data_IF_491027237462
#
_entry.id   IF_491027237462
#
_cell.length_a   1.000
_cell.length_b   1.000
_cell.length_c   1.000
_cell.angle_alpha   90.00
_cell.angle_beta   90.00
_cell.angle_gamma   90.00
#
_symmetry.space_group_name_H-M   'P 1'
#
loop_
_entity.id
_entity.type
_entity.pdbx_description
1 polymer ?
#
# COMPACT_ATOMS: atom_id res chain seq x y z
N UNK A 1 -2.85 -15.09 11.71
CA UNK A 1 -2.46 -14.17 9.98
C UNK A 1 -1.51 -13.56 10.78
N UNK A 2 -0.35 -13.59 9.86
CA UNK A 2 1.37 -12.81 9.96
C UNK A 2 1.38 -11.20 8.94
N UNK A 3 1.83 -10.70 9.38
CA UNK A 3 1.70 -9.31 8.91
C UNK A 3 4.07 -9.41 8.59
N UNK A 4 3.97 -8.77 7.23
CA UNK A 4 5.80 -8.49 6.99
C UNK A 4 5.66 -7.06 6.98
N UNK A 5 6.74 -6.83 6.92
CA UNK A 5 7.37 -5.11 6.46
C UNK A 5 7.81 -5.38 5.40
N UNK A 6 7.64 -5.18 4.46
CA UNK A 6 8.32 -4.87 3.18
C UNK A 6 8.24 -3.82 2.11
N UNK A 7 9.66 -3.21 1.47
CA UNK A 7 9.76 -2.44 0.86
C UNK A 7 8.50 -2.39 -0.52
N UNK A 8 8.51 -0.89 -0.57
CA UNK A 8 7.39 -0.43 -1.22
C UNK A 8 7.41 -0.76 -2.94
N UNK A 9 8.77 -1.43 -3.49
CA UNK A 9 9.30 -2.11 -4.81
C UNK A 9 8.41 -3.32 -4.79
N UNK A 10 8.43 -3.60 -3.70
CA UNK A 10 7.99 -5.54 -3.41
C UNK A 10 6.47 -5.51 -3.62
N UNK A 11 5.70 -4.47 -3.25
CA UNK A 11 4.23 -4.67 -3.58
C UNK A 11 3.74 -5.04 -4.47
N UNK A 12 2.73 -6.31 -5.35
CA UNK A 12 2.68 -6.45 -5.80
C UNK A 12 1.01 -6.31 -6.14
N UNK A 13 0.15 -6.35 -7.60
CA UNK A 13 -1.29 -6.49 -7.55
C UNK A 13 -1.78 -7.79 -6.51
N UNK A 14 -2.72 -8.07 -5.84
CA UNK A 14 -3.36 -9.05 -5.38
C UNK A 14 -2.87 -8.73 -3.76
N UNK A 15 -1.80 -7.81 -3.32
CA UNK A 15 -1.26 -7.76 -1.78
C UNK A 15 -2.36 -6.65 -1.01
N UNK A 16 -2.22 -7.36 0.29
CA UNK A 16 -3.43 -6.49 1.02
C UNK A 16 -2.28 -5.80 1.98
N UNK A 17 -2.10 -4.55 1.94
CA UNK A 17 -1.34 -3.76 2.76
C UNK A 17 -1.64 -2.83 3.66
N UNK A 18 -0.99 -1.85 4.06
CA UNK A 18 -1.66 -0.63 5.36
C UNK A 18 -0.51 0.20 5.50
N UNK A 19 -0.32 1.42 5.54
CA UNK A 19 0.55 2.34 5.92
C UNK A 19 1.44 1.89 7.12
N UNK A 20 2.78 2.05 6.97
CA UNK A 20 3.42 1.94 8.57
C UNK A 20 3.47 2.95 9.33
N UNK A 21 2.77 3.96 9.28
CA UNK A 21 2.77 5.39 10.16
C UNK A 21 1.43 5.95 9.97
N UNK A 22 0.83 5.11 9.42
CA UNK A 22 -0.49 5.68 9.33
C UNK A 22 -2.15 4.97 9.97
N UNK A 23 -3.39 5.14 9.74
CA UNK A 23 -4.47 4.40 9.97
C UNK A 23 -4.65 3.57 9.81
N UNK A 24 -5.26 2.01 11.02
CA UNK A 24 -5.57 1.29 10.51
C UNK A 24 -6.64 0.56 10.13
N UNK A 25 -6.01 1.14 8.38
CA UNK A 25 -6.99 1.00 6.92
C UNK A 25 -5.88 0.10 6.31
N UNK A 26 -6.42 -1.24 5.90
CA UNK A 26 -5.93 -2.46 5.03
C UNK A 26 -6.23 -1.89 3.84
N UNK A 27 -5.70 -1.95 2.86
CA UNK A 27 -6.22 -2.03 1.05
C UNK A 27 -5.66 -3.43 0.27
N UNK A 28 -6.07 -3.66 -0.65
CA UNK A 28 -6.19 -4.25 -1.54
C UNK A 28 -4.99 -3.70 -2.70
N UNK A 29 -4.37 -4.29 -2.95
CA UNK A 29 -3.44 -3.52 -4.21
C UNK A 29 -4.01 -4.32 -5.63
N UNK A 30 -5.22 -3.01 -6.09
CA UNK A 30 -5.44 -3.90 -7.73
C UNK A 30 -4.91 -3.41 -8.89
N UNK A 31 -4.35 -1.72 -8.54
CA UNK A 31 -3.32 -0.99 -9.54
C UNK A 31 -2.08 -0.87 -8.78
N UNK A 32 -1.34 -0.44 -9.69
CA UNK A 32 0.11 0.18 -9.47
C UNK A 32 0.43 1.33 -10.54
N UNK A 33 0.48 2.12 -10.23
CA UNK A 33 0.83 3.34 -11.02
C UNK A 33 2.33 3.63 -11.72
N UNK A 34 2.66 4.26 -12.49
CA UNK A 34 3.85 4.24 -13.14
C UNK A 34 4.48 5.68 -11.29
N UNK A 35 5.61 4.78 -11.44
CA UNK A 35 6.60 6.06 -10.39
C UNK A 35 6.79 7.11 -10.63
N UNK A 36 6.76 8.22 -10.16
CA UNK A 36 6.62 9.45 -9.79
C UNK A 36 8.20 10.20 -9.61
N UNK A 37 8.99 10.56 -9.76
CA UNK A 37 10.00 11.71 -9.04
C UNK A 37 9.00 13.05 -8.21
N UNK A 38 9.41 12.91 -7.04
CA UNK A 38 8.60 14.43 -6.77
C UNK A 38 10.04 15.06 -5.44
N UNK A 39 9.78 16.16 -5.63
CA UNK A 39 10.74 17.11 -4.64
C UNK A 39 10.56 16.57 -3.19
N UNK A 40 11.90 16.96 -2.60
CA UNK A 40 12.18 16.63 -1.38
C UNK A 40 11.64 18.32 -0.40
N UNK A 41 10.93 18.06 0.11
CA UNK A 41 9.55 19.71 0.93
C UNK A 41 10.89 20.22 2.03
N UNK A 42 12.18 19.29 2.40
CA UNK A 42 13.50 20.07 3.43
C UNK A 42 14.05 20.84 2.52
N UNK A 43 14.19 21.14 0.97
CA UNK A 43 14.63 22.42 0.37
C UNK A 43 16.22 22.03 0.06
N UNK A 44 16.67 20.75 0.29
CA UNK A 44 17.68 20.22 -0.34
C UNK A 44 18.10 20.19 -2.18
N UNK A 45 16.68 20.28 -2.72
CA UNK A 45 17.12 19.97 -3.94
C UNK A 45 16.94 18.28 -4.95
N UNK A 46 16.84 17.41 -4.02
CA UNK A 46 17.11 16.18 -3.98
C UNK A 46 15.97 15.58 -4.04
N UNK A 47 15.61 14.64 -4.87
CA UNK A 47 14.01 13.92 -5.17
C UNK A 47 13.85 12.74 -4.70
N UNK A 48 12.92 12.01 -4.22
CA UNK A 48 12.56 10.67 -4.09
C UNK A 48 11.67 9.92 -5.03
N UNK A 49 11.93 8.55 -5.43
CA UNK A 49 10.68 8.33 -6.18
C UNK A 49 9.09 7.97 -5.54
N UNK A 50 7.98 8.59 -5.88
CA UNK A 50 6.86 7.80 -5.00
C UNK A 50 5.82 7.05 -6.10
N UNK A 51 5.45 6.05 -5.14
CA UNK A 51 4.41 4.41 -6.06
C UNK A 51 3.28 5.13 -5.67
N UNK A 52 2.50 4.92 -6.48
CA UNK A 52 0.78 5.12 -6.24
C UNK A 52 0.41 3.21 -6.42
N UNK A 53 -0.41 3.14 -5.68
CA UNK A 53 -1.41 2.04 -5.35
C UNK A 53 -2.72 2.56 -5.29
N UNK A 54 -3.59 1.56 -5.78
CA UNK A 54 -4.93 1.57 -5.54
C UNK A 54 -5.95 0.38 -5.34
N UNK A 55 -6.70 0.46 -4.94
CA UNK A 55 -8.03 -0.65 -4.63
C UNK A 55 -8.74 -0.29 -3.62
N UNK A 56 -9.36 -1.27 -3.07
CA UNK A 56 -10.41 -1.77 -2.36
C UNK A 56 -9.94 -1.47 -0.76
N UNK A 57 -10.50 -0.59 0.40
CA UNK A 57 -10.55 -1.10 1.82
C UNK A 57 -11.18 -2.43 2.09
N UNK A 58 -10.02 -3.23 2.75
CA UNK A 58 -10.26 -4.44 3.38
C UNK A 58 -10.56 -4.41 4.70
N UNK A 59 -11.20 -6.03 4.88
CA UNK A 59 -10.79 -5.91 6.39
C UNK A 59 -9.70 -7.04 6.26
N UNK A 60 -8.69 -6.91 7.06
CA UNK A 60 -7.62 -7.99 7.00
C UNK A 60 -8.10 -9.00 7.72
N UNK A 61 -8.83 -9.92 6.95
CA UNK A 61 -9.47 -11.30 7.32
C UNK A 61 -8.84 -12.21 5.90
N UNK A 62 -8.30 -13.32 5.95
CA UNK A 62 -7.83 -13.94 5.00
C UNK A 62 -8.64 -15.03 3.89
N UNK A 63 -9.92 -15.25 4.80
CA UNK A 63 -10.80 -15.73 4.15
C UNK A 63 -11.56 -14.96 2.73
N UNK A 64 -10.69 -14.44 1.67
CA UNK A 64 -10.94 -13.56 1.11
C UNK A 64 -12.10 -13.74 0.45
N UNK A 65 -13.58 -13.29 0.27
CA UNK A 65 -14.84 -13.04 0.22
C UNK A 65 -14.59 -11.53 -0.79
N UNK A 66 -14.78 -11.64 -2.35
CA UNK A 66 -14.51 -10.30 -2.75
C UNK A 66 -15.85 -9.08 -2.69
N UNK A 67 -16.51 -9.80 -2.17
CA UNK A 67 -18.05 -8.98 -1.87
C UNK A 67 -18.20 -8.81 -0.44
N UNK A 68 -17.34 -9.63 0.43
CA UNK A 68 -17.71 -9.92 2.18
C UNK A 68 -17.24 -9.33 2.65
N UNK A 69 -15.87 -8.74 1.75
CA UNK A 69 -14.12 -8.23 3.12
C UNK A 69 -14.26 -6.49 2.42
N UNK A 70 -14.91 -6.23 1.55
CA UNK A 70 -14.64 -5.03 1.64
C UNK A 70 -15.03 -4.00 2.55
N UNK A 71 -14.91 -2.88 3.47
CA UNK A 71 -15.47 -2.27 4.25
C UNK A 71 -16.06 -0.90 4.21
N UNK A 72 -15.63 -0.46 2.62
CA UNK A 72 -16.46 0.86 2.63
C UNK A 72 -15.15 1.22 1.43
N UNK A 73 -15.61 1.53 -0.16
CA UNK A 73 -14.85 2.34 -0.67
C UNK A 73 -13.32 2.13 -1.29
N UNK A 74 -13.01 3.00 -2.34
CA UNK A 74 -11.71 2.45 -2.42
C UNK A 74 -10.73 3.62 -2.58
N UNK A 75 -9.86 3.71 -2.28
CA UNK A 75 -8.78 4.75 -1.86
C UNK A 75 -7.71 4.62 -3.29
N UNK A 76 -7.06 5.89 -3.41
CA UNK A 76 -5.50 5.79 -3.69
C UNK A 76 -4.36 5.97 -2.86
N UNK A 77 -3.33 5.55 -2.65
CA UNK A 77 -2.55 5.95 -1.84
C UNK A 77 -1.00 6.04 -2.55
N UNK A 78 0.05 6.79 -1.61
CA UNK A 78 1.03 7.02 -2.18
C UNK A 78 2.38 6.81 -1.32
N UNK A 79 3.54 5.87 -1.63
CA UNK A 79 4.33 5.95 -1.25
C UNK A 79 5.67 5.88 -1.21
N UNK A 80 6.70 6.30 -0.57
CA UNK A 80 8.28 6.43 -1.01
C UNK A 80 8.85 5.20 -1.34
N UNK A 81 9.40 5.11 -1.77
CA UNK A 81 10.95 4.04 -2.42
C UNK A 81 11.50 3.76 -1.05
N UNK A 82 12.06 4.51 -0.09
CA UNK A 82 12.31 4.55 1.42
C UNK A 82 11.58 4.45 2.34
N UNK A 83 10.40 4.01 2.04
CA UNK A 83 9.65 3.35 3.10
C UNK A 83 9.12 1.89 3.20
N UNK A 84 8.65 1.21 3.85
CA UNK A 84 8.12 0.19 3.93
C UNK A 84 6.92 -0.28 4.93
N UNK A 85 6.19 -0.94 4.01
CA UNK A 85 4.48 -0.85 4.07
C UNK A 85 4.49 -2.39 5.08
N UNK A 86 3.19 -2.67 5.52
CA UNK A 86 3.01 -3.64 6.51
C UNK A 86 2.12 -4.32 5.40
N UNK A 87 2.79 -5.42 4.96
CA UNK A 87 1.97 -6.46 3.74
C UNK A 87 1.01 -7.75 4.66
N UNK A 88 -0.12 -8.27 4.59
CA UNK A 88 -0.49 -9.17 4.79
C UNK A 88 -0.19 -10.70 4.28
N UNK A 89 0.48 -11.56 5.06
CA UNK A 89 0.53 -13.00 4.71
C UNK A 89 -0.60 -13.78 4.27
N UNK A 90 -0.39 -14.10 3.46
CA UNK A 90 -1.28 -15.53 2.57
C UNK A 90 -1.03 -16.51 3.00
N UNK A 91 -0.90 -17.30 4.14
CA UNK A 91 -0.30 -18.49 4.61
C UNK A 91 -1.53 -19.76 4.16
#
# INVERSE_FOLDING_TARGET
>A
METEAVGVTDVVEGDIIRDPLGADVWRQVVRIGEPVSEVKPDGSGEYWTAYYFEGPIVKPILDYDPVGNVVAGWDRFTFRDDQRVVRLRKT
#
